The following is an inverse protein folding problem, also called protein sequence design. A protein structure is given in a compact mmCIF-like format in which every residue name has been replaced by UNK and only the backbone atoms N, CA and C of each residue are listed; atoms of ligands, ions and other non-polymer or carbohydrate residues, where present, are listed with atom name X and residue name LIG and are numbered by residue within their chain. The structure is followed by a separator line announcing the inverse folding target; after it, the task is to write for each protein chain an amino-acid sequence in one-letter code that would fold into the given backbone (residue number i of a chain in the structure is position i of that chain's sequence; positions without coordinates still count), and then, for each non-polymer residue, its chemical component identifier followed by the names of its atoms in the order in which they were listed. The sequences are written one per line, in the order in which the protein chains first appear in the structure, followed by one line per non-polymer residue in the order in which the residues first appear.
data_IF_666376052837
#
_entry.id   IF_666376052837
#
_cell.length_a   1.000
_cell.length_b   1.000
_cell.length_c   1.000
_cell.angle_alpha   90.00
_cell.angle_beta   90.00
_cell.angle_gamma   90.00
#
_symmetry.space_group_name_H-M   'P 1'
#
loop_
_entity.id
_entity.type
_entity.pdbx_description
1 polymer ?
#
# COMPACT_ATOMS: atom_id res chain seq x y z
N UNK A 1 -3.91 4.42 -23.37
CA UNK A 1 -2.62 3.69 -22.89
C UNK A 1 -2.89 3.98 -21.50
N UNK A 2 -2.20 2.94 -20.63
CA UNK A 2 -2.39 3.54 -19.00
C UNK A 2 -1.14 4.11 -18.97
N UNK A 3 -1.18 5.19 -17.39
CA UNK A 3 -0.39 5.86 -17.63
C UNK A 3 0.72 5.35 -16.20
N UNK A 4 -0.18 4.30 -15.49
CA UNK A 4 0.58 3.58 -14.40
C UNK A 4 -0.07 2.47 -14.26
N UNK A 5 0.88 1.56 -13.51
CA UNK A 5 0.40 0.16 -13.23
C UNK A 5 1.63 -0.04 -12.16
N UNK A 6 0.49 -0.05 -10.86
CA UNK A 6 0.62 -1.08 -9.80
C UNK A 6 1.10 -2.30 -9.63
N UNK A 7 1.46 -2.93 -9.34
CA UNK A 7 1.65 -4.56 -8.86
C UNK A 7 1.23 -4.62 -7.00
N UNK A 8 -0.20 -5.72 -7.28
CA UNK A 8 -0.81 -5.80 -5.65
C UNK A 8 -0.24 -7.44 -5.33
N UNK A 9 0.55 -7.16 -4.05
CA UNK A 9 0.88 -8.29 -3.66
C UNK A 9 0.08 -8.51 -2.41
N UNK A 10 -0.11 -9.73 -2.06
CA UNK A 10 -0.79 -10.13 -0.58
C UNK A 10 -0.02 -11.05 0.40
N UNK A 11 -0.08 -11.03 1.49
CA UNK A 11 0.55 -11.98 2.15
C UNK A 11 -0.14 -13.43 2.37
N UNK A 12 0.61 -14.31 1.99
CA UNK A 12 -0.21 -15.94 2.23
C UNK A 12 1.20 -16.87 2.75
N UNK A 13 0.37 -17.21 3.80
CA UNK A 13 1.67 -17.99 4.70
C UNK A 13 3.17 -17.01 4.99
N UNK A 14 3.26 -15.85 5.03
CA UNK A 14 4.44 -15.50 5.53
C UNK A 14 5.09 -15.05 3.94
N UNK A 15 4.64 -15.38 2.82
CA UNK A 15 5.30 -15.10 1.93
C UNK A 15 4.51 -13.86 1.12
N UNK A 16 5.24 -13.21 0.25
CA UNK A 16 4.60 -11.61 -0.43
C UNK A 16 4.24 -12.91 -1.72
N UNK A 17 3.00 -12.89 -2.39
CA UNK A 17 2.29 -13.15 -3.74
C UNK A 17 1.39 -12.32 -4.45
N UNK A 18 2.26 -12.10 -5.80
CA UNK A 18 1.42 -10.57 -6.87
C UNK A 18 -0.06 -11.37 -6.58
N UNK A 19 -1.15 -10.31 -6.45
CA UNK A 19 -2.52 -11.12 -6.49
C UNK A 19 -2.80 -10.30 -8.03
N UNK A 20 -2.37 -9.26 -8.29
CA UNK A 20 -2.76 -8.57 -9.30
C UNK A 20 -2.44 -7.47 -9.49
N UNK A 21 -2.85 -6.16 -10.43
CA UNK A 21 -2.43 -5.02 -11.10
C UNK A 21 -3.58 -4.26 -10.92
N UNK A 22 -2.92 -2.98 -10.87
CA UNK A 22 -4.13 -1.32 -11.01
C UNK A 22 -3.59 -0.97 -11.90
N UNK A 23 -4.28 -0.44 -12.85
CA UNK A 23 -3.94 0.30 -14.13
C UNK A 23 -4.76 1.71 -13.78
N UNK A 24 -4.48 2.40 -14.87
CA UNK A 24 -4.95 3.73 -15.39
C UNK A 24 -4.25 4.99 -16.18
N UNK A 25 -4.67 5.55 -16.46
CA UNK A 25 -4.32 6.80 -17.26
C UNK A 25 -4.49 8.03 -15.79
N UNK A 26 -5.35 7.87 -14.92
CA UNK A 26 -5.77 8.82 -13.93
C UNK A 26 -6.13 8.22 -12.66
N UNK A 27 -6.08 8.77 -11.21
CA UNK A 27 -7.07 7.61 -10.02
C UNK A 27 -8.43 7.60 -10.43
N UNK A 28 -9.46 8.16 -11.24
CA UNK A 28 -10.76 8.42 -11.92
C UNK A 28 -11.03 7.26 -12.49
N UNK A 29 -9.62 6.48 -13.08
CA UNK A 29 -10.15 5.34 -14.43
C UNK A 29 -8.99 4.31 -14.03
N UNK A 30 -8.66 4.32 -12.70
CA UNK A 30 -7.93 3.07 -12.35
C UNK A 30 -9.16 2.05 -12.16
N UNK A 31 -8.24 0.84 -12.69
CA UNK A 31 -8.95 -0.54 -12.32
C UNK A 31 -8.20 -1.86 -12.24
N UNK A 32 -8.58 -2.31 -11.35
CA UNK A 32 -7.62 -3.34 -10.90
C UNK A 32 -8.46 -4.67 -11.52
N UNK A 33 -7.04 -5.56 -11.57
CA UNK A 33 -6.86 -6.96 -12.11
C UNK A 33 -6.44 -8.05 -11.75
N UNK A 34 -6.94 -9.60 -11.24
CA UNK A 34 -6.30 -10.24 -10.99
C UNK A 34 -5.19 -10.71 -12.01
N UNK A 35 -3.75 -10.94 -11.62
CA UNK A 35 -3.39 -11.76 -12.41
C UNK A 35 -4.20 -13.34 -12.85
N UNK A 36 -3.66 -13.75 -13.87
CA UNK A 36 -4.63 -15.52 -14.26
C UNK A 36 -4.14 -16.35 -13.44
N UNK A 37 -2.79 -16.29 -13.18
CA UNK A 37 -1.94 -17.26 -12.17
C UNK A 37 -2.39 -17.41 -10.99
N UNK A 38 -2.87 -16.12 -10.00
CA UNK A 38 -3.03 -16.25 -9.35
C UNK A 38 -4.67 -16.52 -9.27
N UNK A 39 -5.93 -15.95 -10.12
CA UNK A 39 -7.39 -16.17 -10.13
C UNK A 39 -7.20 -17.71 -10.57
N UNK A 40 -7.00 -18.37 -10.80
CA UNK A 40 -6.79 -19.93 -11.49
C UNK A 40 -6.07 -20.87 -10.54
N UNK A 41 -5.72 -20.57 -9.67
CA UNK A 41 -5.44 -21.32 -8.02
C UNK A 41 -6.12 -21.82 -7.49
N UNK A 42 -6.82 -22.47 -6.83
CA UNK A 42 -8.12 -22.99 -6.37
C UNK A 42 -8.13 -22.60 -4.49
N UNK A 43 -6.65 -22.39 -4.09
CA UNK A 43 -5.82 -22.42 -2.83
C UNK A 43 -5.85 -21.27 -2.34
N UNK A 44 -6.20 -20.05 -3.36
CA UNK A 44 -5.73 -18.69 -2.98
C UNK A 44 -6.86 -18.11 -2.99
N UNK A 45 -7.49 -16.98 -2.47
CA UNK A 45 -8.53 -16.36 -1.79
C UNK A 45 -8.82 -14.92 -2.50
N UNK A 46 -10.03 -14.67 -2.83
CA UNK A 46 -9.74 -12.96 -3.02
C UNK A 46 -9.25 -11.85 -1.98
N UNK A 47 -8.86 -10.72 -2.30
CA UNK A 47 -7.79 -9.99 -1.56
C UNK A 47 -9.26 -8.97 -0.96
N UNK A 48 -10.59 -9.12 -1.14
CA UNK A 48 -12.01 -9.14 -0.87
C UNK A 48 -13.07 -9.87 -1.46
N UNK A 49 -14.04 -9.69 -0.41
CA UNK A 49 -15.49 -10.15 -0.67
C UNK A 49 -15.79 -9.70 -2.24
N UNK A 50 -15.77 -8.51 -2.08
CA UNK A 50 -16.20 -7.31 -3.17
C UNK A 50 -15.17 -7.40 -4.29
N UNK A 51 -14.34 -7.89 -3.95
CA UNK A 51 -12.92 -8.54 -5.24
C UNK A 51 -13.30 -9.50 -5.67
N UNK A 52 -14.02 -10.77 -6.05
CA UNK A 52 -13.98 -12.28 -6.00
C UNK A 52 -13.12 -12.37 -6.98
N UNK A 53 -12.33 -13.69 -7.18
CA UNK A 53 -11.57 -14.17 -8.51
C UNK A 53 -11.94 -14.04 -9.62
N UNK A 54 -11.47 -13.29 -10.14
CA UNK A 54 -11.74 -13.44 -12.13
C UNK A 54 -11.12 -12.58 -12.68
N UNK A 55 -10.85 -13.13 -13.73
CA UNK A 55 -9.53 -12.81 -14.87
C UNK A 55 -10.20 -11.26 -15.77
N UNK A 56 -11.67 -10.38 -15.19
CA UNK A 56 -11.67 -9.42 -15.94
C UNK A 56 -11.48 -8.30 -14.87
N UNK A 57 -11.21 -7.13 -15.69
CA UNK A 57 -10.86 -6.08 -14.63
C UNK A 57 -12.14 -5.49 -14.22
N UNK A 58 -11.93 -5.04 -12.90
CA UNK A 58 -12.87 -4.15 -11.96
C UNK A 58 -13.43 -2.93 -12.40
N UNK A 59 -14.35 -2.59 -12.48
CA UNK A 59 -15.18 -1.05 -12.41
C UNK A 59 -14.09 -0.21 -11.25
N UNK A 60 -13.74 0.85 -11.82
CA UNK A 60 -13.27 2.02 -11.29
C UNK A 60 -13.89 2.50 -10.06
N UNK A 61 -15.10 2.35 -9.93
CA UNK A 61 -15.60 2.60 -8.37
C UNK A 61 -15.40 1.45 -7.43
N UNK A 62 -15.33 -0.06 -7.89
CA UNK A 62 -15.16 -1.12 -7.25
C UNK A 62 -13.69 -1.29 -6.52
N UNK A 63 -12.61 -0.35 -7.53
CA UNK A 63 -11.56 -0.55 -7.54
C UNK A 63 -10.86 0.69 -6.22
N UNK A 64 -11.64 1.58 -6.77
CA UNK A 64 -11.61 2.76 -5.60
C UNK A 64 -11.99 2.62 -4.63
N UNK A 65 -13.17 1.68 -4.11
CA UNK A 65 -13.95 1.74 -2.97
C UNK A 65 -12.82 0.62 -1.55
N UNK A 66 -12.55 0.11 -2.28
CA UNK A 66 -11.44 -0.95 -1.72
C UNK A 66 -9.79 -0.52 -1.67
N UNK A 67 -9.43 0.13 -2.18
CA UNK A 67 -8.28 0.66 -2.58
C UNK A 67 -8.00 1.67 -1.38
N UNK A 68 -9.36 2.55 -1.26
CA UNK A 68 -9.43 3.84 -0.81
C UNK A 68 -9.69 3.34 0.75
N UNK A 69 -10.42 2.73 0.84
CA UNK A 69 -10.40 2.28 2.10
C UNK A 69 -9.50 1.44 3.09
N UNK A 70 -8.48 1.32 2.32
CA UNK A 70 -7.02 1.22 3.05
C UNK A 70 -6.21 2.34 3.22
N UNK A 71 -6.51 3.34 3.30
CA UNK A 71 -5.78 4.39 3.20
C UNK A 71 -6.37 5.20 4.58
N UNK A 72 -5.83 6.16 5.74
CA UNK A 72 -5.77 7.00 6.68
C UNK A 72 -7.34 7.91 5.83
N UNK A 73 -7.99 8.71 7.06
CA UNK A 73 -9.14 9.22 6.71
C UNK A 73 -8.94 10.34 7.56
N UNK A 74 -9.62 11.65 6.82
CA UNK A 74 -9.89 12.97 7.95
C UNK A 74 -8.15 13.49 7.00
N UNK A 75 -7.51 14.17 8.71
CA UNK A 75 -6.74 14.95 8.95
C UNK A 75 -5.43 14.10 8.42
N UNK A 76 -5.38 13.02 9.08
CA UNK A 76 -4.34 12.44 8.28
C UNK A 76 -4.01 11.96 6.46
N UNK A 77 -5.25 11.90 6.10
CA UNK A 77 -5.02 12.13 4.67
C UNK A 77 -4.31 13.14 4.40
N UNK A 78 -4.99 14.19 4.60
CA UNK A 78 -5.01 15.65 4.01
C UNK A 78 -3.37 16.22 4.43
N UNK A 79 -3.29 15.52 5.41
CA UNK A 79 -1.16 16.03 6.11
C UNK A 79 -0.38 15.00 5.00
N UNK A 80 -1.05 13.67 4.47
CA UNK A 80 -0.25 13.29 3.57
C UNK A 80 -0.14 13.87 2.12
N UNK A 81 -1.10 14.11 1.87
CA UNK A 81 -1.63 14.67 0.56
C UNK A 81 -0.78 16.08 0.35
N UNK A 82 -0.96 16.83 1.38
CA UNK A 82 -0.29 18.08 1.48
C UNK A 82 1.58 17.97 1.32
N UNK A 83 1.85 16.65 2.09
CA UNK A 83 3.37 16.75 2.34
C UNK A 83 3.83 16.09 0.98
N UNK A 84 3.25 15.20 -0.03
CA UNK A 84 2.98 15.21 -0.76
C UNK A 84 3.20 16.03 -2.67
N UNK A 85 2.39 16.88 -1.80
CA UNK A 85 2.15 18.09 -3.04
C UNK A 85 1.05 17.41 -4.17
N UNK A 86 0.26 16.62 -3.85
CA UNK A 86 -0.95 15.86 -4.23
C UNK A 86 -2.47 16.51 -4.16
N UNK A 87 -3.14 16.17 -4.64
CA UNK A 87 -4.45 15.97 -4.11
C UNK A 87 -4.95 14.78 -3.28
N UNK A 88 -5.66 15.17 -2.25
CA UNK A 88 -6.66 14.54 -1.18
C UNK A 88 -7.00 13.24 -1.83
N UNK A 89 -7.88 13.85 -2.76
CA UNK A 89 -8.69 12.99 -3.51
C UNK A 89 -7.75 11.98 -4.40
N UNK A 90 -6.51 12.17 -4.71
CA UNK A 90 -5.79 11.26 -5.67
C UNK A 90 -5.01 9.83 -4.57
N UNK A 91 -6.11 9.27 -4.64
CA UNK A 91 -5.51 7.46 -3.54
C UNK A 91 -4.66 6.73 -4.50
N UNK A 92 -4.78 7.01 -5.93
CA UNK A 92 -3.34 6.24 -6.65
C UNK A 92 -2.22 6.97 -5.83
N UNK A 93 -1.83 8.31 -5.92
CA UNK A 93 -0.59 8.84 -5.30
C UNK A 93 -0.24 8.40 -4.18
N UNK A 94 -1.37 8.54 -2.80
CA UNK A 94 -1.50 7.95 -1.86
C UNK A 94 -0.94 6.77 -1.57
N UNK A 95 -1.40 5.97 -2.42
CA UNK A 95 -1.21 4.49 -2.35
C UNK A 95 0.23 4.11 -2.77
N UNK A 96 0.63 4.67 -3.79
CA UNK A 96 1.93 4.35 -4.42
C UNK A 96 2.88 4.46 -3.30
N UNK A 97 2.70 5.80 -2.40
CA UNK A 97 3.74 6.23 -1.05
C UNK A 97 3.48 4.99 -0.10
N UNK A 98 2.22 5.09 0.63
CA UNK A 98 2.03 3.96 1.70
C UNK A 98 2.11 2.68 1.43
N UNK A 99 1.48 2.25 0.20
CA UNK A 99 1.54 0.92 0.03
C UNK A 99 2.88 0.09 -0.26
N UNK A 100 4.01 0.81 -0.70
CA UNK A 100 5.18 -0.08 -0.16
C UNK A 100 5.14 -0.85 1.24
N UNK A 101 4.41 -0.46 2.55
CA UNK A 101 4.51 -0.95 3.68
C UNK A 101 3.40 -1.55 3.50
N UNK A 102 2.80 -2.76 3.51
CA UNK A 102 1.55 -3.82 4.08
C UNK A 102 0.53 -2.82 4.61
N UNK A 103 -0.47 -2.54 3.86
CA UNK A 103 -1.64 -1.82 4.44
C UNK A 103 -2.81 -3.42 4.33
N UNK A 104 -2.40 -3.68 5.95
CA UNK A 104 -3.03 -5.11 6.22
C UNK A 104 -2.19 -6.55 5.72
N UNK A 105 -2.70 -7.01 4.92
CA UNK A 105 -1.95 -8.64 4.03
C UNK A 105 -1.54 -7.63 2.76
N UNK A 106 -2.26 -6.56 2.75
CA UNK A 106 -1.58 -6.15 1.21
C UNK A 106 -0.32 -4.92 1.04
N UNK A 107 0.07 -5.41 0.12
CA UNK A 107 1.05 -4.15 -0.36
C UNK A 107 1.05 -4.05 -2.02
N UNK A 108 1.08 -2.90 -2.18
CA UNK A 108 1.24 -2.20 -3.11
C UNK A 108 2.39 -1.58 -3.82
N UNK A 109 3.11 -1.81 -5.04
CA UNK A 109 4.29 -1.40 -5.54
C UNK A 109 4.33 -1.25 -6.97
N UNK A 110 5.08 -0.08 -7.09
CA UNK A 110 5.26 0.60 -8.38
C UNK A 110 6.44 -0.33 -9.59
N UNK A 111 6.02 -0.52 -10.44
CA UNK A 111 6.77 -1.37 -11.71
C UNK A 111 8.24 -0.83 -11.21
N UNK A 112 8.43 0.39 -11.22
CA UNK A 112 9.79 1.33 -11.06
C UNK A 112 10.78 0.50 -9.90
N UNK A 113 10.02 0.29 -8.34
CA UNK A 113 10.22 -0.07 -7.80
C UNK A 113 10.35 -1.70 -7.44
N UNK A 114 11.93 -2.19 -8.13
CA UNK A 114 12.19 -3.30 -8.11
C UNK A 114 12.69 -3.55 -6.48
N UNK A 115 12.11 -4.43 -5.95
CA UNK A 115 12.56 -4.74 -4.42
C UNK A 115 13.79 -4.59 -3.29
N UNK A 116 13.39 -3.30 -2.83
CA UNK A 116 13.22 -3.16 -1.31
C UNK A 116 13.60 -4.46 -0.59
N UNK A 117 14.63 -4.85 -0.34
CA UNK A 117 14.66 -6.07 0.85
C UNK A 117 14.35 -5.64 2.24
N UNK A 118 13.15 -6.14 2.56
CA UNK A 118 12.55 -5.85 3.73
C UNK A 118 14.08 -6.21 4.87
N UNK A 119 14.53 -5.12 5.13
CA UNK A 119 15.71 -5.30 6.03
C UNK A 119 14.96 -4.24 7.15
N UNK A 120 14.76 -4.95 8.59
CA UNK A 120 15.10 -4.10 10.06
C UNK A 120 16.35 -4.28 9.93
N UNK A 121 16.26 -3.10 10.34
CA UNK A 121 17.42 -1.49 10.67
C UNK A 121 17.45 -1.14 12.20
N UNK A 122 18.32 -1.84 12.99
CA UNK A 122 18.17 -1.09 14.65
C UNK A 122 18.80 0.69 14.67
N UNK A 123 16.95 0.71 15.40
CA UNK A 123 17.56 2.49 15.67
C UNK A 123 18.16 2.33 17.04
N UNK A 124 19.28 3.09 16.88
CA UNK A 124 19.65 3.56 18.35
C UNK A 124 18.94 4.76 19.04
N UNK A 125 18.84 4.83 20.25
CA UNK A 125 18.15 5.53 20.93
C UNK A 125 18.26 7.35 20.46
N UNK A 126 19.28 7.35 19.95
CA UNK A 126 20.08 8.42 19.51
C UNK A 126 19.08 8.76 18.33
N UNK A 127 18.89 7.74 17.73
CA UNK A 127 18.21 8.30 16.68
C UNK A 127 16.88 8.34 16.65
N UNK A 128 16.10 7.32 17.77
CA UNK A 128 14.78 7.37 17.97
C UNK A 128 14.18 8.87 18.41
N UNK A 129 15.10 9.41 19.43
CA UNK A 129 15.11 10.45 20.14
C UNK A 129 15.51 11.80 19.06
N UNK A 130 16.22 11.77 18.36
CA UNK A 130 16.14 13.12 17.18
C UNK A 130 14.41 12.47 16.33
N UNK A 131 14.37 12.10 16.26
CA UNK A 131 13.30 11.91 15.10
C UNK A 131 11.98 11.76 15.86
N UNK A 132 11.75 11.87 17.20
CA UNK A 132 10.71 12.53 18.41
C UNK A 132 10.99 14.38 18.41
N UNK A 133 11.84 14.30 18.13
CA UNK A 133 12.29 16.19 18.07
C UNK A 133 12.35 16.64 17.03
N UNK A 134 12.15 15.74 16.01
CA UNK A 134 12.15 16.38 14.47
C UNK A 134 10.59 16.96 13.81
N UNK A 135 9.43 16.24 15.25
CA UNK A 135 8.00 17.01 14.72
C UNK A 135 7.09 16.05 13.74
N UNK A 136 6.08 16.49 13.54
CA UNK A 136 4.96 16.26 12.89
C UNK A 136 5.22 15.82 11.39
N UNK A 137 6.01 16.49 11.14
CA UNK A 137 6.41 16.27 9.07
C UNK A 137 6.49 14.99 8.69
N UNK A 138 7.65 14.30 9.27
CA UNK A 138 7.98 12.57 8.94
C UNK A 138 6.84 12.11 10.36
N UNK A 139 6.01 12.51 10.64
CA UNK A 139 4.69 11.49 11.01
C UNK A 139 4.51 10.25 10.50
N UNK A 140 4.46 9.76 8.74
CA UNK A 140 4.36 8.77 8.57
C UNK A 140 6.03 7.76 8.38
N UNK A 141 6.72 8.56 8.52
CA UNK A 141 7.66 7.62 8.73
C UNK A 141 8.13 7.44 10.06
N UNK A 142 7.76 8.20 11.55
CA UNK A 142 7.71 7.62 12.24
C UNK A 142 6.75 6.89 13.05
N UNK A 143 5.72 6.79 12.34
CA UNK A 143 4.58 6.20 13.00
C UNK A 143 5.03 4.23 12.60
N UNK A 144 5.86 4.33 10.98
CA UNK A 144 6.42 2.61 10.48
C UNK A 144 7.67 2.40 11.66
N UNK A 145 8.65 3.46 11.78
CA UNK A 145 9.19 3.23 12.33
C UNK A 145 9.42 2.75 14.18
N UNK A 146 8.27 3.28 14.71
CA UNK A 146 7.78 3.36 15.77
C UNK A 146 6.89 2.12 16.03
N UNK A 147 6.43 1.67 15.30
CA UNK A 147 5.54 0.35 15.23
C UNK A 147 6.24 -0.99 15.04
N UNK A 148 7.65 -0.60 14.16
CA UNK A 148 8.35 -2.12 14.15
C UNK A 148 9.65 -2.17 15.73
N UNK A 149 9.65 -0.91 16.00
CA UNK A 149 10.49 -1.11 17.28
C UNK A 149 9.50 -1.04 18.31
N UNK A 150 8.29 -1.22 18.84
CA UNK A 150 7.54 -1.17 19.54
C UNK A 150 7.23 -3.43 19.73
N UNK A 151 6.94 -3.44 18.67
CA UNK A 151 6.54 -5.10 18.39
C UNK A 151 7.76 -5.53 18.75
N UNK A 152 8.93 -5.07 18.75
CA UNK A 152 10.53 -6.13 19.02
C UNK A 152 10.52 -5.49 20.80
N UNK A 153 9.78 -4.82 21.42
CA UNK A 153 10.06 -4.83 23.03
C UNK A 153 8.65 -5.52 23.44
N UNK A 154 8.10 -6.25 22.88
CA UNK A 154 6.65 -7.18 23.42
C UNK A 154 7.12 -8.64 23.35
N UNK A 155 8.20 -8.84 22.43
CA UNK A 155 8.50 -10.48 22.25
C UNK A 155 9.77 -10.52 23.16
#
# INVERSE_FOLDING_TARGET
MSNFSLNVQIEINGTMTKAGTITGADYKDAVFTYDESYAADKSHHPISINLPLTTKPFSAEATRNYFEGLLPEGFTRKSIADSMHSDSDDYISILKELGRECLGAIQILDKSTQNIEAGYRELTQKKVKALAEEGASLACQIHWDINKAVLRLLL
#
